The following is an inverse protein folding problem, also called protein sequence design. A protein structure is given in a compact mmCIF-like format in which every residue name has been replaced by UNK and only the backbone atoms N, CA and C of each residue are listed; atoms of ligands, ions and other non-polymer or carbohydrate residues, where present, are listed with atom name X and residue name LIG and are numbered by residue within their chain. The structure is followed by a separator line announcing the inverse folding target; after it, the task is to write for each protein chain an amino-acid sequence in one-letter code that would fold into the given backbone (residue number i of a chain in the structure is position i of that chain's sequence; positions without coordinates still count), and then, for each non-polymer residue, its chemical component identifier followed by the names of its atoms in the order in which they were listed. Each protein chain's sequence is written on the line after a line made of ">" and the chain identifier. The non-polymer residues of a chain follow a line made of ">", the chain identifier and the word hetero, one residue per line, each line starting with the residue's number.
data_IF_421165600554
#
_entry.id   IF_421165600554
#
_cell.length_a   1.000
_cell.length_b   1.000
_cell.length_c   1.000
_cell.angle_alpha   90.00
_cell.angle_beta   90.00
_cell.angle_gamma   90.00
#
_symmetry.space_group_name_H-M   'P 1'
#
loop_
_entity.id
_entity.type
_entity.pdbx_description
1 polymer ?
#
# COMPACT_ATOMS: atom_id res chain seq x y z
N UNK A 1 -20.70 -0.40 1.94
CA UNK A 1 -19.52 -1.62 1.94
C UNK A 1 -20.39 -3.14 2.49
N UNK A 2 -20.48 -3.60 1.78
CA UNK A 2 -20.96 -5.02 2.77
C UNK A 2 -20.54 -5.58 3.60
N UNK A 3 -20.98 -5.81 4.76
CA UNK A 3 -20.73 -6.07 6.35
C UNK A 3 -19.72 -7.28 6.25
N UNK A 4 -18.10 -7.35 6.74
CA UNK A 4 -17.76 -8.32 6.73
C UNK A 4 -18.15 -9.37 7.99
N UNK A 5 -18.11 -10.82 7.69
CA UNK A 5 -18.36 -11.44 8.81
C UNK A 5 -17.17 -12.55 9.16
N UNK A 6 -16.43 -13.24 8.52
CA UNK A 6 -15.53 -13.75 8.74
C UNK A 6 -14.16 -13.07 7.97
N UNK A 7 -12.97 -13.24 7.90
CA UNK A 7 -11.82 -13.24 7.32
C UNK A 7 -10.62 -14.17 8.00
N UNK A 8 -9.89 -14.35 6.53
CA UNK A 8 -8.63 -15.13 6.66
C UNK A 8 -7.26 -14.37 6.19
N UNK A 9 -6.18 -15.27 6.65
CA UNK A 9 -5.16 -14.40 6.15
C UNK A 9 -4.23 -15.80 5.11
N UNK A 10 -3.55 -16.06 4.05
CA UNK A 10 -2.97 -16.83 4.09
C UNK A 10 -1.59 -16.22 4.00
N UNK A 11 -0.59 -16.57 4.84
CA UNK A 11 0.64 -15.76 4.80
C UNK A 11 1.47 -16.73 3.63
N UNK A 12 1.39 -17.77 2.48
CA UNK A 12 2.09 -18.07 1.48
C UNK A 12 1.52 -17.49 -0.05
N UNK A 13 0.69 -17.25 0.32
CA UNK A 13 -0.16 -16.26 -0.94
C UNK A 13 0.07 -14.47 -0.60
N UNK A 14 -0.31 -14.47 0.83
CA UNK A 14 -0.07 -13.31 1.37
C UNK A 14 -1.56 -11.99 0.94
N UNK A 15 -2.55 -13.06 0.66
CA UNK A 15 -4.10 -12.69 0.26
C UNK A 15 -4.69 -13.15 1.79
N UNK A 16 -5.67 -11.59 1.86
CA UNK A 16 -6.95 -11.73 3.11
C UNK A 16 -7.97 -12.18 2.06
N UNK A 17 -8.67 -12.84 2.71
CA UNK A 17 -10.07 -13.63 2.07
C UNK A 17 -11.22 -12.71 2.98
N UNK A 18 -12.00 -12.13 2.37
CA UNK A 18 -13.21 -11.42 3.17
C UNK A 18 -14.23 -12.41 3.14
N UNK A 19 -15.28 -12.65 3.67
CA UNK A 19 -16.35 -13.25 3.55
C UNK A 19 -17.71 -12.39 4.03
N UNK A 20 -18.64 -12.35 3.23
CA UNK A 20 -19.47 -11.08 3.46
C UNK A 20 -20.71 -11.84 3.73
N UNK A 21 -21.71 -10.69 4.18
CA UNK A 21 -23.17 -11.45 4.77
C UNK A 21 -24.17 -12.08 3.69
N UNK A 22 -24.10 -11.71 2.33
CA UNK A 22 -24.37 -12.19 1.01
C UNK A 22 -23.89 -14.12 0.80
N UNK A 23 -23.14 -13.92 1.69
CA UNK A 23 -22.34 -15.63 1.06
C UNK A 23 -21.29 -15.36 0.17
N UNK A 24 -21.22 -14.13 -0.17
CA UNK A 24 -19.48 -14.25 -1.27
C UNK A 24 -18.58 -14.02 -0.64
N UNK A 25 -17.46 -14.71 -0.92
CA UNK A 25 -15.77 -14.64 -0.67
C UNK A 25 -14.66 -13.87 -1.43
N UNK A 26 -14.33 -13.60 -1.41
CA UNK A 26 -13.37 -12.34 -2.43
C UNK A 26 -11.88 -12.18 -2.05
N UNK A 27 -10.94 -13.03 -2.36
CA UNK A 27 -9.62 -12.83 -2.06
C UNK A 27 -8.60 -11.75 -2.75
N UNK A 28 -8.51 -10.31 -1.72
CA UNK A 28 -7.59 -9.50 -1.83
C UNK A 28 -5.84 -9.54 -1.39
N UNK A 29 -5.50 -8.95 -2.57
CA UNK A 29 -4.41 -8.11 -2.18
C UNK A 29 -4.29 -7.20 -1.24
N UNK A 30 -3.99 -7.06 -0.07
CA UNK A 30 -4.20 -5.54 0.91
C UNK A 30 -2.93 -4.75 0.91
N UNK A 31 -3.37 -3.81 0.56
CA UNK A 31 -2.13 -2.67 0.66
C UNK A 31 -2.72 -1.28 1.06
N UNK A 32 -1.63 -0.89 2.15
CA UNK A 32 -2.33 0.66 2.20
C UNK A 32 -1.21 1.47 1.69
N UNK A 33 -1.18 3.01 1.81
CA UNK A 33 -0.61 3.85 1.75
C UNK A 33 -0.61 5.28 2.53
N UNK A 34 0.83 5.75 2.77
CA UNK A 34 1.09 7.00 3.90
C UNK A 34 1.44 8.11 3.07
N UNK A 35 0.74 8.93 3.18
CA UNK A 35 1.52 10.42 2.64
C UNK A 35 2.00 10.93 4.35
N UNK A 36 2.77 11.08 4.77
CA UNK A 36 3.73 11.65 5.62
C UNK A 36 3.31 13.50 5.95
N UNK A 37 2.98 13.78 7.71
CA UNK A 37 1.99 15.12 7.60
C UNK A 37 3.61 16.08 7.62
N UNK A 38 2.89 16.73 6.98
CA UNK A 38 3.35 18.31 5.78
C UNK A 38 3.07 19.65 6.15
N UNK A 39 3.66 20.79 6.06
CA UNK A 39 2.84 21.95 6.31
C UNK A 39 2.37 22.29 4.98
N UNK A 40 0.94 22.04 5.11
CA UNK A 40 -0.23 22.62 3.55
C UNK A 40 -0.46 24.24 3.72
N UNK A 41 -0.27 24.46 2.87
CA UNK A 41 -1.33 26.00 2.79
C UNK A 41 -2.18 25.67 2.07
N UNK A 42 -3.45 25.91 1.85
CA UNK A 42 -4.90 25.57 1.75
C UNK A 42 -5.47 26.94 2.26
N UNK A 43 -6.02 27.99 0.90
CA UNK A 43 -7.11 29.31 1.16
C UNK A 43 -6.10 30.19 2.09
N UNK A 44 -4.68 30.25 2.41
CA UNK A 44 -4.87 30.99 3.27
C UNK A 44 -4.43 30.17 4.72
N UNK A 45 -4.60 28.90 5.16
CA UNK A 45 -4.55 28.43 6.84
C UNK A 45 -3.39 27.44 5.84
N UNK A 46 -2.77 27.71 7.15
CA UNK A 46 -1.60 26.49 7.10
C UNK A 46 -1.90 25.50 8.41
N UNK A 47 -2.16 24.16 7.77
CA UNK A 47 -2.12 22.89 8.35
C UNK A 47 -1.03 22.03 8.75
N UNK A 48 -0.72 21.42 9.67
CA UNK A 48 0.21 20.02 9.47
C UNK A 48 -0.51 18.94 9.26
N UNK A 49 -0.62 18.39 8.42
CA UNK A 49 -1.93 17.13 7.98
C UNK A 49 -0.89 15.89 7.16
N UNK A 50 -0.90 14.64 7.71
CA UNK A 50 -0.62 13.73 6.83
C UNK A 50 -2.04 12.90 6.33
N UNK A 51 -2.15 11.85 5.60
CA UNK A 51 -2.92 10.70 5.11
C UNK A 51 -2.59 9.33 4.85
N UNK A 52 -3.40 8.84 5.56
CA UNK A 52 -3.60 7.09 5.21
C UNK A 52 -4.71 6.95 4.51
N UNK A 53 -4.23 6.01 3.15
CA UNK A 53 -5.34 4.95 2.93
C UNK A 53 -5.01 3.66 2.79
N UNK A 54 -5.91 2.04 3.13
CA UNK A 54 -6.09 1.39 3.08
C UNK A 54 -7.03 0.53 1.29
N UNK A 55 -6.35 -0.09 0.67
CA UNK A 55 -7.34 -0.70 -0.25
C UNK A 55 -7.12 -2.16 -0.07
N UNK A 56 -8.15 -2.93 -0.96
CA UNK A 56 -7.73 -4.07 -1.50
C UNK A 56 -8.30 -4.28 -2.90
N UNK A 57 -6.78 -5.00 -3.86
CA UNK A 57 -6.83 -5.83 -5.04
C UNK A 57 -7.13 -6.51 -5.13
N UNK A 58 -8.68 -6.80 -5.83
CA UNK A 58 -9.73 -8.32 -6.03
C UNK A 58 -8.44 -8.99 -6.86
N UNK A 59 -7.93 -10.32 -6.80
CA UNK A 59 -7.24 -11.14 -7.47
C UNK A 59 -8.18 -11.49 -8.97
N UNK A 60 -9.34 -11.69 -8.85
CA UNK A 60 -9.99 -11.91 -10.29
C UNK A 60 -9.93 -10.89 -11.15
N UNK A 61 -10.64 -9.76 -10.55
CA UNK A 61 -10.96 -8.44 -11.48
C UNK A 61 -9.68 -7.64 -11.55
N UNK A 62 -8.84 -7.43 -10.67
CA UNK A 62 -7.81 -6.42 -10.52
C UNK A 62 -8.31 -5.07 -10.36
N UNK A 63 -9.42 -5.28 -9.92
CA UNK A 63 -10.18 -3.92 -9.45
C UNK A 63 -9.84 -3.25 -7.91
N UNK A 64 -9.42 -2.06 -7.65
CA UNK A 64 -8.67 -1.75 -6.26
C UNK A 64 -9.75 -0.75 -5.75
N UNK A 65 -10.28 -1.43 -4.93
CA UNK A 65 -11.07 -0.76 -3.67
C UNK A 65 -10.66 -0.20 -2.35
N UNK A 66 -11.11 1.34 -2.49
CA UNK A 66 -10.51 1.87 -1.72
C UNK A 66 -11.52 1.63 -0.17
N UNK A 67 -11.15 1.15 1.04
CA UNK A 67 -12.05 0.57 2.39
C UNK A 67 -11.96 1.79 3.50
N UNK A 68 -10.26 2.13 3.16
CA UNK A 68 -10.24 3.18 4.58
C UNK A 68 -9.60 4.18 4.26
N UNK A 69 -9.49 5.14 4.92
CA UNK A 69 -8.57 6.73 5.22
C UNK A 69 -8.67 7.30 6.32
N UNK A 70 -7.94 8.35 6.91
CA UNK A 70 -7.78 8.79 8.01
C UNK A 70 -6.63 9.75 7.91
N UNK A 71 -7.22 10.76 8.10
CA UNK A 71 -6.32 11.97 8.70
C UNK A 71 -5.91 12.23 9.63
N UNK A 72 -4.59 12.64 9.58
CA UNK A 72 -3.33 12.63 10.92
C UNK A 72 -2.53 13.40 11.40
N UNK A 73 -1.97 14.27 12.29
CA UNK A 73 -0.78 14.93 12.52
C UNK A 73 0.27 13.91 13.00
N UNK A 74 -0.52 13.01 14.01
CA UNK A 74 0.55 12.32 14.83
C UNK A 74 0.14 10.96 14.68
N UNK A 75 1.81 10.05 15.28
CA UNK A 75 1.30 8.88 15.67
C UNK A 75 0.78 8.39 16.58
N UNK A 76 0.81 8.99 17.59
CA UNK A 76 -0.44 8.67 19.00
C UNK A 76 -1.27 9.89 19.52
N UNK A 77 -2.04 9.24 19.68
CA UNK A 77 -3.67 10.50 19.94
C UNK A 77 -2.57 11.51 20.50
N UNK A 78 -3.96 12.66 20.08
CA UNK A 78 -3.55 13.94 20.89
C UNK A 78 -4.63 13.60 22.18
N UNK A 79 -4.44 14.19 23.38
CA UNK A 79 -5.42 14.15 24.69
C UNK A 79 -5.37 14.89 25.26
N UNK A 80 -6.51 15.76 25.63
CA UNK A 80 -6.63 16.58 26.57
C UNK A 80 -6.24 16.77 27.51
N UNK A 81 -6.34 17.63 28.57
CA UNK A 81 -5.95 17.34 29.72
C UNK A 81 -7.79 16.95 30.47
N UNK A 82 -8.40 17.24 29.83
CA UNK A 82 -9.54 16.10 30.65
C UNK A 82 -9.63 14.64 30.16
N UNK A 83 -8.51 14.31 29.65
CA UNK A 83 -8.79 12.76 28.73
C UNK A 83 -9.71 12.67 27.42
N UNK A 84 -9.71 13.46 27.09
CA UNK A 84 -10.60 13.59 25.69
C UNK A 84 -9.65 13.60 24.65
N UNK A 85 -9.98 12.29 23.68
CA UNK A 85 -9.23 12.26 22.84
C UNK A 85 -9.45 13.44 21.45
N UNK A 86 -8.72 13.95 21.13
CA UNK A 86 -8.48 15.18 20.27
C UNK A 86 -8.13 15.26 18.91
N UNK A 87 -7.17 13.96 18.77
CA UNK A 87 -7.00 13.08 17.37
C UNK A 87 -6.63 12.01 17.78
N UNK A 88 -7.14 10.91 17.22
CA UNK A 88 -6.91 9.65 17.16
C UNK A 88 -5.37 9.02 16.85
N UNK A 89 -4.79 9.73 16.32
CA UNK A 89 -3.20 9.50 15.67
C UNK A 89 -3.53 8.34 14.72
N UNK A 90 -2.41 8.13 13.80
CA UNK A 90 -2.11 7.12 13.21
C UNK A 90 -1.87 5.54 13.33
N UNK A 91 -1.79 5.40 14.86
CA UNK A 91 -1.05 4.53 15.82
C UNK A 91 -2.25 2.93 15.71
N UNK A 92 -3.85 3.59 16.35
CA UNK A 92 -5.09 3.29 16.51
C UNK A 92 -5.51 3.07 15.21
N UNK A 93 -5.68 3.64 14.33
CA UNK A 93 -5.78 2.90 13.14
C UNK A 93 -5.36 2.03 12.37
N UNK A 94 -3.81 2.21 12.35
CA UNK A 94 -3.13 0.73 11.65
C UNK A 94 -3.63 -0.32 12.39
N UNK A 95 -3.99 -0.19 14.45
CA UNK A 95 -4.01 -1.98 14.47
C UNK A 95 -5.83 -2.06 13.62
N UNK A 96 -6.64 -1.27 13.86
CA UNK A 96 -7.78 -1.39 13.27
C UNK A 96 -7.76 -1.66 11.95
N UNK A 97 -7.00 -1.38 10.84
CA UNK A 97 -6.53 -2.20 9.86
C UNK A 97 -5.83 -3.49 9.58
N UNK A 98 -5.34 -3.71 10.32
CA UNK A 98 -4.63 -5.30 11.02
C UNK A 98 -5.88 -6.10 11.51
N UNK A 99 -6.17 -5.86 12.27
CA UNK A 99 -7.30 -6.24 12.63
C UNK A 99 -8.51 -6.75 11.82
N UNK A 100 -8.84 -5.95 10.50
CA UNK A 100 -10.08 -5.66 10.05
C UNK A 100 -9.86 -6.44 8.82
N UNK A 101 -8.62 -6.55 8.35
CA UNK A 101 -7.96 -6.51 7.15
C UNK A 101 -6.77 -7.74 6.87
N UNK A 102 -5.91 -7.86 8.21
CA UNK A 102 -4.78 -8.26 8.06
C UNK A 102 -4.07 -7.47 7.49
N UNK A 103 -4.32 -6.03 7.20
CA UNK A 103 -2.77 -5.14 6.47
C UNK A 103 -1.55 -4.60 7.31
N UNK A 104 -0.47 -4.97 6.77
CA UNK A 104 0.82 -5.01 7.49
C UNK A 104 1.41 -4.08 6.66
N UNK A 105 0.85 -4.13 5.33
CA UNK A 105 2.19 -3.67 4.23
C UNK A 105 1.85 -2.22 3.80
N UNK A 106 2.42 -0.56 3.50
CA UNK A 106 2.22 0.53 3.55
C UNK A 106 3.31 0.82 3.10
N UNK A 107 2.79 1.47 1.44
CA UNK A 107 3.90 2.52 0.53
C UNK A 107 3.82 3.65 0.91
N UNK A 108 5.14 4.16 0.66
CA UNK A 108 5.24 5.45 0.91
C UNK A 108 6.30 6.35 0.01
N UNK A 109 6.33 7.36 0.03
CA UNK A 109 7.34 7.97 -0.57
C UNK A 109 7.64 9.76 0.23
N UNK A 110 8.45 10.49 -0.24
CA UNK A 110 8.84 11.88 -0.03
C UNK A 110 10.21 11.85 0.83
N UNK A 111 9.95 12.89 1.79
CA UNK A 111 11.45 12.95 2.11
C UNK A 111 11.79 12.22 3.37
N UNK A 112 12.99 11.68 3.25
CA UNK A 112 13.66 10.65 3.67
C UNK A 112 13.81 10.68 5.58
N UNK A 113 14.28 12.21 6.01
CA UNK A 113 13.90 12.58 7.42
C UNK A 113 12.53 12.71 7.82
N UNK A 114 11.58 12.79 6.90
CA UNK A 114 9.93 13.01 7.78
C UNK A 114 9.47 11.46 7.33
N UNK A 115 9.91 10.73 6.83
CA UNK A 115 9.71 9.09 6.95
C UNK A 115 10.24 8.30 8.68
N UNK A 116 12.00 9.05 8.27
CA UNK A 116 12.46 7.96 9.72
C UNK A 116 12.20 8.40 10.71
N UNK A 117 11.55 10.02 10.72
CA UNK A 117 10.94 10.42 12.53
C UNK A 117 9.84 9.83 12.52
N UNK A 118 8.86 9.31 11.39
CA UNK A 118 7.24 8.97 11.77
C UNK A 118 7.44 7.47 11.81
N UNK A 119 8.51 6.74 11.48
CA UNK A 119 8.69 5.39 11.60
C UNK A 119 9.63 5.22 12.93
N UNK A 120 10.32 6.12 13.84
CA UNK A 120 10.68 5.85 14.74
C UNK A 120 9.84 5.93 16.01
N UNK A 121 8.76 6.98 15.51
CA UNK A 121 7.48 7.05 16.40
C UNK A 121 6.87 5.67 16.49
N UNK A 122 6.13 5.79 15.13
CA UNK A 122 5.54 3.99 15.07
C UNK A 122 5.97 2.89 15.66
N UNK A 123 7.91 2.58 15.83
CA UNK A 123 8.28 1.57 15.77
C UNK A 123 8.23 1.53 17.66
N UNK A 124 8.46 2.97 18.23
CA UNK A 124 8.75 3.10 19.70
C UNK A 124 6.99 3.15 20.40
N UNK A 125 6.38 3.28 19.27
CA UNK A 125 4.80 3.06 19.92
C UNK A 125 4.33 1.46 20.52
N UNK A 126 4.73 1.24 21.94
CA UNK A 126 3.99 0.06 22.03
C UNK A 126 2.48 -0.60 22.25
N UNK A 127 1.67 0.74 21.25
CA UNK A 127 0.19 0.04 21.39
C UNK A 127 0.10 -0.55 19.67
N UNK A 128 0.94 -0.12 19.13
CA UNK A 128 1.05 -0.44 17.43
C UNK A 128 1.77 -1.99 16.94
N UNK A 129 1.12 -2.73 16.88
CA UNK A 129 1.19 -4.44 17.11
C UNK A 129 0.28 -4.77 16.37
N UNK A 130 0.50 -5.84 15.07
CA UNK A 130 1.83 -5.80 14.19
C UNK A 130 2.75 -4.22 14.40
N UNK A 131 3.91 -4.43 13.83
CA UNK A 131 4.61 -3.98 13.71
C UNK A 131 4.29 -3.66 12.04
N UNK A 132 3.82 -2.38 11.52
CA UNK A 132 3.43 -2.46 9.73
C UNK A 132 5.36 -2.75 9.37
N UNK A 133 5.17 -2.82 7.94
CA UNK A 133 6.16 -2.82 7.20
C UNK A 133 5.91 -0.93 6.29
N UNK A 134 6.84 -0.67 6.28
CA UNK A 134 6.90 1.03 5.41
C UNK A 134 7.60 0.35 4.07
N UNK A 135 7.30 0.78 2.70
CA UNK A 135 8.06 0.11 1.28
C UNK A 135 7.79 1.88 1.05
N UNK A 136 9.47 1.80 0.31
CA UNK A 136 9.36 3.04 -0.33
C UNK A 136 9.31 2.60 -1.49
N UNK A 137 8.48 3.82 -2.26
CA UNK A 137 7.97 3.94 -3.83
C UNK A 137 9.08 4.88 -3.93
N UNK A 138 9.87 4.62 -5.17
CA UNK A 138 10.36 5.82 -5.99
C UNK A 138 9.48 6.31 -7.11
N UNK A 139 9.31 7.90 -6.49
CA UNK A 139 8.52 8.79 -7.74
C UNK A 139 9.09 9.26 -8.40
N UNK A 140 8.44 9.12 -10.10
CA UNK A 140 9.62 9.43 -10.97
C UNK A 140 9.22 11.03 -11.08
N UNK A 141 8.27 11.90 -11.15
CA UNK A 141 7.60 12.91 -11.09
C UNK A 141 5.86 12.85 -10.88
N UNK A 142 5.71 14.54 -10.25
CA UNK A 142 4.12 14.26 -9.86
C UNK A 142 3.24 14.34 -11.16
N UNK A 143 3.29 14.61 -12.50
CA UNK A 143 2.82 14.70 -13.87
C UNK A 143 2.32 13.18 -13.87
N UNK A 144 3.96 12.54 -13.67
CA UNK A 144 3.49 10.80 -13.98
C UNK A 144 2.64 10.04 -12.61
N UNK A 145 2.70 10.59 -12.12
CA UNK A 145 1.59 9.74 -10.50
C UNK A 145 0.20 10.37 -10.84
N UNK A 146 0.18 11.78 -11.44
CA UNK A 146 -1.50 12.00 -11.31
C UNK A 146 -1.52 11.35 -12.85
N UNK A 147 -1.14 10.82 -13.76
CA UNK A 147 -1.46 10.08 -15.18
C UNK A 147 -2.09 8.90 -14.33
N UNK A 148 -1.07 7.99 -13.54
CA UNK A 148 -1.48 6.46 -13.27
C UNK A 148 -3.05 6.71 -12.32
N UNK A 149 -3.17 7.92 -11.96
CA UNK A 149 -4.89 8.14 -11.38
C UNK A 149 -5.72 7.83 -12.14
N UNK A 150 -5.17 8.70 -13.38
CA UNK A 150 -6.05 8.89 -14.49
C UNK A 150 -6.92 7.67 -14.84
N UNK A 151 -5.58 6.88 -15.01
CA UNK A 151 -5.09 5.59 -16.25
C UNK A 151 -6.75 4.84 -15.33
N UNK A 152 -6.21 4.64 -13.93
CA UNK A 152 -7.00 3.71 -13.36
C UNK A 152 -8.22 4.48 -13.20
N UNK A 153 -9.02 5.37 -12.75
CA UNK A 153 -10.31 5.90 -13.16
C UNK A 153 -10.81 5.59 -14.38
N UNK A 154 -10.44 6.09 -15.42
CA UNK A 154 -10.97 5.90 -16.76
C UNK A 154 -10.84 4.47 -17.36
N UNK A 155 -10.34 3.06 -16.66
CA UNK A 155 -10.05 1.59 -16.85
C UNK A 155 -11.06 1.42 -15.67
N UNK A 156 -11.71 2.01 -15.20
CA UNK A 156 -12.51 1.86 -13.98
C UNK A 156 -12.18 0.33 -12.97
N UNK A 157 -10.55 0.23 -12.86
CA UNK A 157 -10.01 -0.36 -12.16
C UNK A 157 -9.55 0.08 -10.57
N UNK A 158 -10.98 1.75 -10.43
CA UNK A 158 -10.19 2.10 -9.16
C UNK A 158 -11.75 2.37 -8.47
N UNK A 159 -12.06 2.21 -7.62
CA UNK A 159 -12.66 2.35 -6.90
C UNK A 159 -12.97 3.26 -5.18
N UNK A 160 -13.82 4.03 -5.02
CA UNK A 160 -13.56 4.59 -3.82
C UNK A 160 -14.60 5.15 -3.44
N UNK A 161 -15.23 5.58 -1.98
CA UNK A 161 -16.32 6.00 -1.38
C UNK A 161 -16.54 6.72 -1.92
N UNK A 162 -18.11 7.89 -2.06
CA UNK A 162 -18.04 9.06 -2.55
C UNK A 162 -18.48 10.17 -0.92
N UNK A 163 -17.81 10.85 -1.13
CA UNK A 163 -18.29 11.85 0.09
C UNK A 163 -16.81 11.95 0.84
N UNK A 164 -15.92 10.86 0.53
CA UNK A 164 -14.37 10.80 1.04
C UNK A 164 -13.36 12.02 1.26
N UNK A 165 -12.44 11.97 2.15
CA UNK A 165 -11.72 13.25 2.20
C UNK A 165 -10.90 12.78 0.49
N UNK A 166 -10.96 11.71 0.64
CA UNK A 166 -10.29 11.38 -0.85
C UNK A 166 -10.76 11.81 -2.16
N UNK A 167 -11.88 11.28 -1.96
CA UNK A 167 -13.05 12.23 -3.22
C UNK A 167 -13.21 13.90 -3.42
N UNK A 168 -12.93 14.20 -2.23
CA UNK A 168 -13.04 15.75 -2.27
C UNK A 168 -12.18 16.03 -2.78
N UNK A 169 -10.50 15.92 -2.10
CA UNK A 169 -9.16 16.13 -2.94
C UNK A 169 -9.11 15.80 -4.44
N UNK A 170 -9.42 14.97 -4.55
CA UNK A 170 -9.56 14.10 -5.96
C UNK A 170 -10.18 15.18 -7.01
N UNK A 171 -11.52 15.56 -6.29
CA UNK A 171 -12.03 16.62 -7.38
C UNK A 171 -11.56 17.96 -7.80
N UNK A 172 -10.50 17.99 -6.45
CA UNK A 172 -10.29 19.55 -6.55
C UNK A 172 -8.79 19.73 -7.27
N UNK A 173 -8.03 17.92 -7.61
CA UNK A 173 -6.86 18.00 -8.62
C UNK A 173 -7.47 17.98 -9.93
N UNK A 174 -8.60 17.30 -10.17
CA UNK A 174 -9.23 17.78 -11.41
C UNK A 174 -9.52 19.06 -11.81
N UNK A 175 -9.66 19.96 -10.96
CA UNK A 175 -10.01 21.84 -11.69
C UNK A 175 -8.70 22.20 -11.75
N UNK A 176 -7.66 21.17 -11.43
CA UNK A 176 -5.96 21.90 -11.65
C UNK A 176 -5.46 22.86 -10.73
N UNK A 177 -6.44 22.68 -9.16
CA UNK A 177 -5.69 22.71 -8.04
C UNK A 177 -4.34 22.13 -8.22
N UNK A 178 -3.01 22.86 -7.55
CA UNK A 178 -1.79 22.33 -7.65
C UNK A 178 -1.67 22.33 -6.35
N UNK A 179 -2.19 22.70 -5.35
CA UNK A 179 -1.99 22.66 -3.56
C UNK A 179 -1.74 21.19 -3.30
N UNK A 180 -0.84 20.98 -2.42
CA UNK A 180 -0.33 20.00 -1.78
C UNK A 180 -1.51 19.25 -0.87
N UNK A 181 -2.02 18.20 -1.82
CA UNK A 181 -3.51 17.18 -1.64
C UNK A 181 -2.91 15.59 -1.20
N UNK A 182 -2.57 15.90 0.41
CA UNK A 182 -2.32 14.47 1.07
C UNK A 182 -3.22 13.21 0.75
N UNK A 183 -4.57 12.99 0.56
CA UNK A 183 -5.13 11.89 0.23
C UNK A 183 -4.97 11.50 -1.27
N UNK A 184 -4.80 12.71 -2.31
CA UNK A 184 -4.22 12.35 -3.76
C UNK A 184 -2.91 12.17 -3.92
N UNK A 185 -1.95 12.52 -3.14
CA UNK A 185 -0.54 11.96 -3.06
C UNK A 185 -0.63 10.37 -2.35
N UNK A 186 -1.31 9.96 -0.75
CA UNK A 186 -1.28 8.68 -0.63
C UNK A 186 -1.70 7.71 -1.48
N UNK A 187 -3.15 8.02 -2.55
CA UNK A 187 -3.84 7.35 -3.67
C UNK A 187 -2.55 7.24 -4.94
N UNK A 188 -2.00 7.90 -4.92
CA UNK A 188 -0.66 8.00 -6.05
C UNK A 188 0.20 7.23 -5.57
N UNK A 189 0.97 7.07 -4.47
CA UNK A 189 1.67 6.32 -3.39
C UNK A 189 0.74 4.55 -3.76
N UNK A 190 0.10 4.75 -3.38
CA UNK A 190 -0.72 3.36 -3.53
C UNK A 190 -0.73 2.44 -5.05
N UNK A 191 -1.26 3.32 -5.77
CA UNK A 191 -1.22 3.10 -7.05
C UNK A 191 0.14 2.60 -7.83
N UNK A 192 1.12 3.91 -7.64
CA UNK A 192 2.33 3.10 -8.29
C UNK A 192 2.92 2.36 -7.47
N UNK A 193 2.70 2.19 -5.96
CA UNK A 193 3.06 1.09 -5.50
C UNK A 193 2.47 -0.65 -5.71
N UNK A 194 1.43 -0.79 -6.40
CA UNK A 194 0.91 -1.47 -6.36
C UNK A 194 1.64 -1.80 -8.48
N UNK A 195 1.21 -1.24 -8.72
CA UNK A 195 2.11 -0.97 -10.49
C UNK A 195 3.74 -1.80 -9.99
N UNK A 196 4.32 -1.00 -9.18
CA UNK A 196 6.02 -1.76 -8.61
C UNK A 196 5.90 -2.96 -8.39
N UNK A 197 4.55 -3.23 -7.71
CA UNK A 197 4.70 -4.41 -6.95
C UNK A 197 3.39 -5.40 -6.82
N UNK A 198 3.34 -5.65 -8.20
CA UNK A 198 2.21 -6.18 -8.29
C UNK A 198 1.79 -7.59 -7.55
N UNK A 199 0.97 -8.32 -7.38
CA UNK A 199 0.07 -9.66 -6.83
C UNK A 199 1.22 -10.31 -7.93
N UNK A 200 1.48 -11.03 -7.13
CA UNK A 200 2.33 -12.28 -7.97
C UNK A 200 2.14 -13.37 -7.87
N UNK A 201 1.40 -14.58 -8.03
CA UNK A 201 0.91 -15.94 -7.50
C UNK A 201 2.56 -16.70 -7.15
N UNK A 202 2.38 -17.50 -5.50
CA UNK A 202 3.60 -17.90 -5.68
C UNK A 202 3.77 -18.95 -6.19
N UNK A 203 5.30 -19.58 -6.48
CA UNK A 203 5.23 -20.48 -8.03
C UNK A 203 5.31 -21.89 -6.61
N UNK A 204 4.38 -22.78 -7.03
CA UNK A 204 3.98 -23.64 -6.00
C UNK A 204 4.87 -24.71 -6.66
N UNK A 205 6.60 -24.71 -5.88
CA UNK A 205 7.37 -26.01 -6.27
C UNK A 205 6.96 -27.42 -6.12
N UNK A 206 5.57 -27.44 -7.03
CA UNK A 206 5.19 -29.01 -7.26
C UNK A 206 5.72 -29.94 -8.25
N UNK A 207 6.73 -29.40 -8.98
CA UNK A 207 6.84 -30.06 -10.56
C UNK A 207 8.80 -29.72 -10.29
N UNK A 208 9.25 -30.05 -9.21
CA UNK A 208 10.52 -30.75 -9.15
C UNK A 208 10.39 -31.96 -9.85
N UNK A 209 10.44 -32.20 -11.28
CA UNK A 209 10.35 -33.03 -11.83
C UNK A 209 12.20 -33.62 -11.16
N UNK A 210 12.60 -35.01 -10.13
CA UNK A 210 13.75 -35.13 -10.04
C UNK A 210 14.51 -35.11 -11.33
N UNK A 211 15.60 -34.15 -11.40
CA UNK A 211 16.80 -34.81 -12.70
C UNK A 211 17.32 -35.83 -11.92
N UNK A 212 16.91 -37.17 -12.83
CA UNK A 212 17.48 -38.33 -13.04
C UNK A 212 18.98 -38.12 -13.90
N UNK A 213 19.87 -38.15 -12.77
CA UNK A 213 21.67 -38.10 -13.36
C UNK A 213 21.01 -39.32 -14.47
N UNK A 214 21.14 -38.83 -15.77
CA UNK A 214 22.03 -39.76 -16.80
C UNK A 214 23.55 -39.41 -16.62
N UNK A 215 23.73 -40.75 -15.83
CA UNK A 215 25.15 -40.73 -15.95
C UNK A 215 25.31 -41.17 -18.15
N UNK A 216 26.34 -40.08 -18.62
CA UNK A 216 26.65 -40.57 -19.85
C UNK A 216 28.46 -40.28 -19.48
N UNK A 217 28.40 -41.55 -19.31
CA UNK A 217 29.55 -42.52 -19.72
C UNK A 217 29.86 -42.34 -20.97
N UNK A 218 31.44 -42.04 -21.03
CA UNK A 218 31.54 -42.26 -22.42
C UNK A 218 32.33 -41.15 -23.37
N UNK A 219 33.41 -40.80 -23.19
CA UNK A 219 34.43 -40.90 -24.18
C UNK A 219 35.21 -39.73 -24.94
N UNK A 220 35.87 -38.82 -24.53
CA UNK A 220 37.40 -38.78 -25.51
C UNK A 220 36.75 -37.86 -26.68
N UNK A 221 37.34 -36.54 -27.25
CA UNK A 221 39.00 -36.37 -27.14
C UNK A 221 39.62 -34.69 -27.30
N UNK A 222 40.62 -34.61 -26.57
CA UNK A 222 41.70 -33.55 -27.48
C UNK A 222 41.23 -32.40 -28.09
N UNK A 223 41.73 -31.16 -27.69
CA UNK A 223 41.90 -29.96 -28.71
C UNK A 223 41.92 -28.92 -27.68
N UNK A 224 43.37 -28.53 -27.69
CA UNK A 224 44.02 -26.61 -27.83
C UNK A 224 42.68 -25.15 -26.84
N UNK A 225 43.89 -24.62 -26.39
CA UNK A 225 43.90 -23.59 -25.74
C UNK A 225 43.79 -22.53 -27.40
N UNK A 226 43.00 -21.98 -26.96
CA UNK A 226 42.66 -20.18 -27.06
C UNK A 226 41.78 -19.06 -26.24
N UNK A 227 43.23 -18.54 -25.73
CA UNK A 227 42.32 -16.87 -25.42
C UNK A 227 41.65 -16.20 -26.41
N UNK A 228 40.40 -15.17 -26.41
CA UNK A 228 40.70 -14.14 -26.76
C UNK A 228 39.98 -13.28 -26.01
N UNK A 229 40.59 -12.25 -25.29
CA UNK A 229 39.38 -10.60 -24.81
C UNK A 229 39.38 -9.91 -26.25
N UNK A 230 37.81 -9.54 -25.69
CA UNK A 230 37.47 -7.95 -26.57
C UNK A 230 36.33 -7.44 -25.36
#
# INVERSE_FOLDING_TARGET
>A
MNLIIAKTYDPRERLTALYFKDGSCNKYYVRGAVCWPSLIQTFGVRKFEGFAILAGQDINTNVIEIWEEIKFSTIDPIVSREAIVEETGLGQWLNRMWERYYAGSYFWTGLRYEHKRYLLDVVRNKAVNPKPVFIEIRWADDLSSQHIVWKYARSKMLTAPRGTELHKQSQLMQRGDRKALPAVHALECLLEGIERYPYRKPVTTNNVVPYSYQNNEHRNTEGYYGRFAV
#
